data_IF_462521094654
#
_entry.id   IF_462521094654
#
_cell.length_a   1.000
_cell.length_b   1.000
_cell.length_c   1.000
_cell.angle_alpha   90.00
_cell.angle_beta   90.00
_cell.angle_gamma   90.00
#
_symmetry.space_group_name_H-M   'P 1'
#
loop_
_entity.id
_entity.type
_entity.pdbx_description
1 polymer ?
#
# COMPACT_ATOMS: atom_id res chain seq x y z
N UNK A 1 -4.20 24.38 -27.50
CA UNK A 1 -4.13 24.57 -26.81
C UNK A 1 -5.01 22.64 -26.06
N UNK A 2 -5.71 22.16 -27.19
CA UNK A 2 -6.83 20.88 -26.74
C UNK A 2 -5.79 19.45 -26.94
N UNK A 3 -4.90 19.43 -27.54
CA UNK A 3 -4.48 18.11 -28.08
C UNK A 3 -3.67 17.79 -26.84
N UNK A 4 -2.84 18.23 -26.00
CA UNK A 4 -1.82 17.86 -25.00
C UNK A 4 -3.28 17.47 -23.63
N UNK A 5 -4.19 18.34 -23.90
CA UNK A 5 -4.74 17.68 -21.98
C UNK A 5 -5.45 15.98 -22.58
N UNK A 6 -5.82 16.27 -24.02
CA UNK A 6 -6.39 14.80 -24.34
C UNK A 6 -5.36 13.51 -23.99
N UNK A 7 -3.90 14.12 -24.39
CA UNK A 7 -3.01 13.04 -24.14
C UNK A 7 -2.90 12.78 -22.71
N UNK A 8 -2.81 13.67 -21.68
CA UNK A 8 -2.46 13.88 -20.77
C UNK A 8 -3.54 12.94 -19.68
N UNK A 9 -5.01 13.27 -20.09
CA UNK A 9 -5.91 12.68 -19.74
C UNK A 9 -5.81 10.84 -20.33
N UNK A 10 -5.61 10.60 -21.09
CA UNK A 10 -5.66 9.62 -21.63
C UNK A 10 -4.59 8.64 -20.78
N UNK A 11 -3.30 9.19 -20.73
CA UNK A 11 -1.96 8.69 -20.10
C UNK A 11 -2.53 8.25 -18.67
N UNK A 12 -3.37 9.19 -17.82
CA UNK A 12 -3.64 8.80 -16.79
C UNK A 12 -4.88 7.80 -16.49
N UNK A 13 -5.97 7.54 -17.49
CA UNK A 13 -6.62 6.55 -17.49
C UNK A 13 -5.88 5.54 -17.82
N UNK A 14 -4.99 5.48 -18.70
CA UNK A 14 -4.53 4.09 -18.94
C UNK A 14 -3.37 3.16 -17.33
N UNK A 15 -2.69 4.23 -16.82
CA UNK A 15 -2.64 4.03 -15.55
C UNK A 15 -3.40 3.35 -14.67
N UNK A 16 -4.26 4.26 -14.40
CA UNK A 16 -5.28 3.95 -13.62
C UNK A 16 -6.17 2.89 -14.00
N UNK A 17 -6.46 2.42 -15.35
CA UNK A 17 -6.77 1.29 -15.79
C UNK A 17 -5.82 0.03 -15.13
N UNK A 18 -4.66 0.30 -15.76
CA UNK A 18 -3.55 -0.35 -15.28
C UNK A 18 -3.58 -1.04 -13.56
N UNK A 19 -3.01 -0.40 -12.72
CA UNK A 19 -3.52 -0.04 -11.47
C UNK A 19 -5.04 -1.05 -11.06
N UNK A 20 -5.78 -0.63 -11.30
CA UNK A 20 -7.08 -1.29 -11.23
C UNK A 20 -7.39 -2.55 -11.82
N UNK A 21 -6.62 -2.80 -13.21
CA UNK A 21 -6.75 -4.20 -13.70
C UNK A 21 -5.86 -5.06 -12.76
N UNK A 22 -4.76 -4.10 -12.13
CA UNK A 22 -3.90 -5.14 -11.24
C UNK A 22 -4.92 -5.64 -9.65
N UNK A 23 -5.99 -5.33 -9.11
CA UNK A 23 -6.61 -5.34 -8.50
C UNK A 23 -7.91 -6.26 -8.70
N UNK A 24 -8.04 -6.91 -9.79
CA UNK A 24 -9.40 -7.65 -10.56
C UNK A 24 -8.59 -9.11 -10.50
N UNK A 25 -10.03 -9.75 -9.71
CA UNK A 25 -9.49 -11.44 -9.53
C UNK A 25 -9.67 -11.86 -10.75
N UNK A 26 -9.12 -13.51 -11.15
CA UNK A 26 -9.59 -14.04 -12.12
C UNK A 26 -11.25 -14.02 -11.79
N UNK A 27 -11.48 -13.72 -13.50
CA UNK A 27 -12.90 -13.35 -13.79
C UNK A 27 -13.71 -12.31 -13.88
N UNK A 28 -13.48 -11.43 -12.55
CA UNK A 28 -13.73 -9.99 -12.70
C UNK A 28 -13.27 -9.19 -13.71
N UNK A 29 -14.76 -8.11 -13.78
CA UNK A 29 -14.21 -6.70 -14.89
C UNK A 29 -14.00 -5.84 -14.34
N UNK A 30 -14.01 -4.90 -14.67
CA UNK A 30 -13.62 -3.38 -14.24
C UNK A 30 -14.88 -2.90 -13.37
N UNK A 31 -16.08 -3.55 -13.70
CA UNK A 31 -17.87 -2.73 -13.47
C UNK A 31 -17.52 -3.48 -11.94
N UNK A 32 -17.53 -5.13 -12.03
CA UNK A 32 -17.03 -5.14 -10.53
C UNK A 32 -16.64 -4.16 -9.15
N UNK A 33 -15.21 -4.07 -9.98
CA UNK A 33 -14.71 -2.94 -8.78
C UNK A 33 -15.72 -1.29 -8.45
N UNK A 34 -16.26 -0.93 -9.69
CA UNK A 34 -16.49 0.56 -9.67
C UNK A 34 -17.98 -0.10 -8.56
N UNK A 35 -18.68 -1.38 -9.13
CA UNK A 35 -19.36 -1.28 -7.87
C UNK A 35 -19.35 -1.83 -6.18
N UNK A 36 -17.56 -1.94 -6.05
CA UNK A 36 -16.96 -1.96 -4.88
C UNK A 36 -17.50 -0.94 -3.77
N UNK A 37 -17.45 -1.06 -2.73
CA UNK A 37 -17.43 0.11 -1.42
C UNK A 37 -15.38 0.26 -1.30
N UNK A 38 -15.74 1.33 -1.15
CA UNK A 38 -14.20 2.19 -1.26
C UNK A 38 -13.30 1.04 -0.19
N UNK A 39 -13.90 0.74 0.90
CA UNK A 39 -13.14 -0.11 1.71
C UNK A 39 -12.96 -1.41 1.28
N UNK A 40 -13.47 -2.41 0.43
CA UNK A 40 -13.26 -3.29 0.23
C UNK A 40 -12.02 -2.77 -1.31
N UNK A 41 -12.15 -1.75 -1.77
CA UNK A 41 -11.28 -1.70 -3.16
C UNK A 41 -9.55 -1.16 -1.77
N UNK A 42 -9.92 -0.81 -1.25
CA UNK A 42 -8.54 -0.18 0.06
C UNK A 42 -7.89 -1.58 0.43
N UNK A 43 -9.22 -2.78 1.14
CA UNK A 43 -8.82 -4.09 1.54
C UNK A 43 -8.23 -4.88 0.23
N UNK A 44 -8.45 -4.60 -0.95
CA UNK A 44 -7.63 -5.48 -1.91
C UNK A 44 -6.15 -4.88 -2.19
N UNK A 45 -6.57 -3.06 -1.98
CA UNK A 45 -5.21 -3.45 -2.67
C UNK A 45 -4.02 -3.20 -0.87
N UNK A 46 -4.41 -3.44 0.10
CA UNK A 46 -3.65 -3.79 1.06
C UNK A 46 -2.89 -5.11 0.42
N UNK A 47 -3.87 -6.20 0.30
CA UNK A 47 -3.78 -7.66 0.12
C UNK A 47 -2.87 -7.69 -0.93
N UNK A 48 -3.47 -7.20 -2.28
CA UNK A 48 -2.66 -7.35 -3.84
C UNK A 48 -0.69 -7.15 -3.55
N UNK A 49 -0.44 -6.09 -2.49
CA UNK A 49 0.81 -5.48 -2.36
C UNK A 49 1.50 -6.39 -1.30
N UNK A 50 1.00 -7.23 -0.27
CA UNK A 50 0.92 -8.11 0.45
C UNK A 50 1.43 -9.52 0.09
N UNK A 51 0.18 -9.56 -0.86
CA UNK A 51 0.63 -10.83 -2.11
C UNK A 51 1.90 -10.90 -2.53
N UNK A 52 2.10 -10.32 -3.26
CA UNK A 52 3.02 -9.58 -4.41
C UNK A 52 4.75 -9.63 -3.25
N UNK A 53 4.82 -8.95 -2.33
CA UNK A 53 5.56 -9.42 -1.44
C UNK A 53 5.98 -10.93 -1.15
N UNK A 54 4.95 -11.71 -0.91
CA UNK A 54 5.33 -13.43 -0.50
C UNK A 54 6.17 -13.73 -2.30
N UNK A 55 5.63 -13.44 -3.37
CA UNK A 55 5.75 -14.03 -4.70
C UNK A 55 7.13 -13.24 -4.62
N UNK A 56 7.46 -12.19 -4.12
CA UNK A 56 8.66 -11.72 -4.67
C UNK A 56 9.93 -11.50 -3.66
N UNK A 57 10.03 -12.19 -2.24
CA UNK A 57 10.86 -12.05 -1.31
C UNK A 57 10.92 -10.74 -0.87
N UNK A 58 10.21 -9.46 -0.95
CA UNK A 58 10.60 -8.35 -0.17
C UNK A 58 9.20 -8.44 0.82
N UNK A 59 8.79 -9.60 1.67
CA UNK A 59 8.09 -9.74 3.16
C UNK A 59 9.59 -9.92 3.83
N UNK A 60 8.91 -8.90 5.06
CA UNK A 60 9.84 -9.78 5.62
C UNK A 60 9.13 -10.27 6.86
N UNK A 61 9.52 -11.72 6.84
CA UNK A 61 9.25 -12.56 8.34
C UNK A 61 9.75 -12.32 9.39
N UNK A 62 8.94 -12.48 10.02
CA UNK A 62 9.92 -12.72 11.87
C UNK A 62 10.44 -13.97 12.17
N UNK A 63 10.36 -15.22 10.86
CA UNK A 63 11.24 -16.44 11.40
C UNK A 63 10.05 -17.44 11.50
N UNK A 64 9.07 -16.54 11.97
CA UNK A 64 8.14 -17.91 12.49
C UNK A 64 6.92 -18.40 11.61
N UNK A 65 6.67 -17.37 10.74
CA UNK A 65 5.51 -18.02 9.71
C UNK A 65 4.21 -17.27 10.35
N UNK A 66 4.52 -16.80 10.99
CA UNK A 66 3.10 -17.30 12.02
C UNK A 66 2.61 -15.16 11.73
N UNK A 67 2.93 -13.86 11.31
CA UNK A 67 2.64 -13.18 11.22
C UNK A 67 1.95 -12.66 10.29
N UNK A 68 1.73 -13.15 9.18
CA UNK A 68 0.81 -13.27 7.91
C UNK A 68 0.46 -14.17 7.60
N UNK A 69 -0.22 -15.24 8.43
CA UNK A 69 -1.32 -15.82 8.06
C UNK A 69 -2.16 -15.54 7.07
N UNK A 70 -2.46 -15.58 5.81
CA UNK A 70 -3.17 -15.55 5.18
C UNK A 70 -4.49 -16.28 5.98
N UNK A 71 -5.49 -15.87 5.26
CA UNK A 71 -7.40 -16.19 6.59
C UNK A 71 -7.92 -17.23 5.44
N UNK A 72 -8.97 -18.30 5.27
CA UNK A 72 -9.49 -19.22 4.57
C UNK A 72 -9.75 -18.83 3.08
N UNK A 73 -9.71 -17.28 2.97
CA UNK A 73 -10.03 -16.93 1.06
C UNK A 73 -8.67 -16.22 1.14
N UNK A 74 -7.45 -16.70 1.65
CA UNK A 74 -6.32 -16.10 1.20
C UNK A 74 -5.88 -14.88 1.07
N UNK A 75 -6.59 -14.13 2.09
CA UNK A 75 -6.05 -12.34 1.87
C UNK A 75 -5.60 -12.31 3.33
N UNK A 76 -4.81 -11.79 3.95
CA UNK A 76 -3.35 -11.25 4.94
C UNK A 76 -4.43 -10.40 5.62
N UNK A 77 -5.13 -9.39 5.21
CA UNK A 77 -6.09 -8.83 6.16
C UNK A 77 -6.94 -8.91 5.69
N UNK A 78 -8.06 -9.01 6.44
CA UNK A 78 -9.60 -9.17 6.51
C UNK A 78 -10.30 -8.10 7.20
N UNK A 79 -9.96 -7.48 7.99
CA UNK A 79 -10.18 -6.19 8.61
C UNK A 79 -8.90 -5.28 9.31
N UNK A 80 -9.60 -3.98 9.29
CA UNK A 80 -8.65 -2.62 9.57
C UNK A 80 -8.24 -2.53 10.97
N UNK A 81 -8.67 -3.57 12.10
CA UNK A 81 -8.48 -3.35 13.35
C UNK A 81 -7.37 -4.30 13.90
N UNK A 82 -8.00 -5.92 14.59
CA UNK A 82 -7.13 -6.65 15.14
C UNK A 82 -6.17 -7.06 14.12
N UNK A 83 -6.04 -7.23 12.70
CA UNK A 83 -5.40 -7.64 11.67
C UNK A 83 -3.96 -6.96 11.06
N UNK A 84 -4.19 -5.64 11.88
CA UNK A 84 -3.08 -4.54 11.67
C UNK A 84 -2.51 -4.21 13.05
N UNK A 85 -3.15 -4.40 14.49
CA UNK A 85 -2.95 -4.32 15.48
C UNK A 85 -1.08 -4.35 15.86
N UNK A 86 -0.59 -5.60 15.39
CA UNK A 86 0.31 -6.19 15.33
C UNK A 86 1.65 -5.47 14.43
N UNK A 87 1.10 -4.48 13.88
CA UNK A 87 1.77 -3.71 12.76
C UNK A 87 2.73 -4.36 11.57
N UNK A 88 2.33 -5.67 11.75
CA UNK A 88 3.12 -6.80 10.96
C UNK A 88 2.96 -6.23 9.41
N UNK A 89 1.59 -6.23 8.99
CA UNK A 89 0.87 -5.94 7.52
C UNK A 89 1.39 -4.54 7.24
N UNK A 90 1.14 -3.72 8.28
CA UNK A 90 1.71 -2.12 7.68
C UNK A 90 3.38 -1.98 7.23
N UNK A 91 4.10 -2.90 8.23
CA UNK A 91 5.73 -2.94 7.28
C UNK A 91 6.14 -3.43 6.35
N UNK A 92 5.41 -4.89 6.24
CA UNK A 92 5.49 -4.91 4.81
C UNK A 92 4.48 -4.06 4.12
N UNK A 93 3.65 -3.93 4.03
CA UNK A 93 2.81 -2.79 2.88
C UNK A 93 4.11 -1.41 2.82
N UNK A 94 4.41 -0.98 4.21
CA UNK A 94 5.24 0.15 3.80
C UNK A 94 6.03 -0.22 2.85
N UNK A 95 7.14 -1.28 3.16
CA UNK A 95 7.76 -1.94 2.50
C UNK A 95 8.01 -2.08 1.00
N UNK A 96 7.02 -2.63 0.41
CA UNK A 96 6.66 -3.21 -0.91
C UNK A 96 6.52 -2.02 -1.36
N UNK A 97 6.13 -0.90 -0.69
CA UNK A 97 5.65 0.31 -1.28
C UNK A 97 7.10 1.37 -1.77
N UNK A 98 7.47 1.36 -0.58
CA UNK A 98 8.91 2.43 -0.52
C UNK A 98 9.95 1.66 -0.94
N UNK A 99 10.10 0.33 -1.57
CA UNK A 99 11.19 -0.15 -2.26
C UNK A 99 12.03 -0.57 -1.05
N UNK A 100 13.24 -1.04 -2.23
CA UNK A 100 14.64 -1.34 -1.57
C UNK A 100 15.48 -0.81 0.03
N UNK A 101 15.32 0.43 0.06
CA UNK A 101 15.64 1.31 0.93
C UNK A 101 15.33 0.96 2.46
N UNK A 102 14.11 0.54 2.27
CA UNK A 102 13.42 0.16 3.67
C UNK A 102 13.34 -0.88 4.53
N UNK A 103 14.31 -1.82 3.36
CA UNK A 103 14.06 -3.14 3.66
C UNK A 103 14.48 -3.76 5.03
N UNK A 104 16.27 -3.00 4.98
CA UNK A 104 16.55 -3.19 6.81
C UNK A 104 16.32 -2.45 7.58
N UNK A 105 15.16 -1.30 7.50
CA UNK A 105 14.31 -0.57 8.60
C UNK A 105 12.98 -1.30 8.86
N UNK A 106 12.38 -2.67 8.08
CA UNK A 106 11.53 -3.01 8.13
C UNK A 106 11.88 -4.23 8.56
N UNK A 107 13.02 -5.54 8.35
CA UNK A 107 13.61 -6.11 9.12
C UNK A 107 13.68 -5.70 10.38
N UNK A 108 14.68 -4.16 10.95
CA UNK A 108 14.68 -4.22 12.69
C UNK A 108 13.28 -3.92 13.00
N UNK A 109 12.38 -3.39 12.64
CA UNK A 109 10.67 -3.26 13.07
C UNK A 109 10.33 -4.18 13.53
N UNK A 110 10.39 -5.09 12.32
CA UNK A 110 9.28 -6.70 12.85
C UNK A 110 10.17 -7.48 13.99
N UNK A 111 11.29 -7.58 14.67
CA UNK A 111 12.16 -7.95 15.17
C UNK A 111 11.74 -7.19 16.89
N UNK A 112 10.81 -6.02 16.97
CA UNK A 112 10.89 -5.55 17.73
C UNK A 112 9.37 -6.19 18.59
N UNK A 113 9.45 -6.63 19.89
CA UNK A 113 8.86 -7.68 20.76
C UNK A 113 7.69 -7.01 21.12
N UNK A 114 7.48 -5.80 21.65
CA UNK A 114 6.31 -4.29 21.99
C UNK A 114 5.49 -3.77 20.65
N UNK A 115 4.53 -4.38 21.23
CA UNK A 115 3.29 -4.33 20.01
C UNK A 115 3.74 -2.24 19.84
N UNK A 116 3.59 -1.29 20.89
CA UNK A 116 3.31 -0.22 21.09
C UNK A 116 5.17 0.32 20.20
N UNK A 117 5.70 0.03 20.65
CA UNK A 117 7.13 0.24 20.07
C UNK A 117 7.25 -0.02 18.77
N UNK A 118 6.93 -1.37 18.17
CA UNK A 118 6.50 -1.60 16.93
C UNK A 118 6.12 -0.95 15.95
N UNK A 119 5.12 -0.46 16.31
CA UNK A 119 3.70 0.01 15.95
C UNK A 119 4.30 1.70 15.80
N UNK A 120 5.26 2.24 16.79
CA UNK A 120 6.03 3.39 16.77
C UNK A 120 6.67 3.37 15.28
N UNK A 121 8.13 2.94 15.46
CA UNK A 121 8.93 2.02 14.30
C UNK A 121 8.38 2.30 12.87
N UNK A 122 7.35 1.32 12.55
CA UNK A 122 6.40 1.56 11.69
C UNK A 122 6.01 2.86 11.10
N UNK A 123 5.44 3.90 12.38
CA UNK A 123 4.99 5.22 11.41
C UNK A 123 6.62 6.04 10.95
N UNK A 124 7.51 5.92 11.76
CA UNK A 124 9.01 6.33 11.59
C UNK A 124 9.24 5.65 9.70
N UNK A 125 8.87 4.47 9.73
CA UNK A 125 9.31 4.17 7.93
C UNK A 125 7.76 4.89 6.80
N UNK A 126 6.85 5.40 7.51
CA UNK A 126 6.08 5.72 6.82
C UNK A 126 6.26 7.63 6.29
N UNK A 127 6.88 8.20 7.42
CA UNK A 127 7.49 8.97 7.55
C UNK A 127 9.00 9.04 6.49
N UNK A 128 9.42 7.95 6.15
CA UNK A 128 10.70 7.96 5.55
C UNK A 128 10.61 7.72 3.54
N UNK A 129 8.65 7.19 3.79
CA UNK A 129 8.21 7.37 2.16
C UNK A 129 7.33 8.45 2.24
N UNK A 130 7.83 9.84 2.93
CA UNK A 130 7.16 10.86 2.82
C UNK A 130 5.35 11.28 3.28
N UNK A 131 5.32 9.89 3.99
CA UNK A 131 3.35 9.78 4.37
C UNK A 131 3.76 10.26 5.90
N UNK A 132 3.12 11.18 6.14
CA UNK A 132 2.99 12.36 7.58
C UNK A 132 1.72 11.02 8.34
N UNK A 133 1.92 10.72 9.09
CA UNK A 133 1.35 9.71 9.97
C UNK A 133 -0.15 10.40 10.52
N UNK A 134 -1.59 10.27 10.34
CA UNK A 134 -2.34 11.17 10.73
C UNK A 134 -3.18 10.15 12.22
N UNK A 135 -2.40 9.01 12.55
CA UNK A 135 -2.49 8.37 13.56
C UNK A 135 -1.53 8.17 14.59
N UNK A 136 -1.40 7.55 15.52
CA UNK A 136 -0.44 7.27 16.61
C UNK A 136 -0.43 5.87 17.01
N UNK A 137 0.63 5.34 17.64
CA UNK A 137 1.14 4.04 18.10
C UNK A 137 0.24 3.31 18.70
N UNK A 138 -0.62 3.83 19.69
CA UNK A 138 -1.36 3.44 20.62
C UNK A 138 -3.15 3.08 19.55
N UNK A 139 -3.18 3.98 18.63
CA UNK A 139 -3.95 3.79 18.21
C UNK A 139 -4.07 2.40 17.21
N UNK A 140 -2.97 2.25 16.30
CA UNK A 140 -2.94 1.10 15.91
C UNK A 140 -3.14 0.11 17.03
N UNK A 141 -2.31 0.16 17.51
CA UNK A 141 -2.27 -1.53 19.12
C UNK A 141 -3.53 -1.89 19.29
N UNK A 142 -4.55 -0.23 19.23
CA UNK A 142 -6.03 -0.47 19.93
C UNK A 142 -6.65 -1.26 18.64
N UNK A 143 -6.07 -1.36 17.44
CA UNK A 143 -7.39 -1.91 16.67
C UNK A 143 -8.24 -0.98 16.27
N UNK A 144 -7.98 0.76 16.34
CA UNK A 144 -9.05 1.51 15.30
C UNK A 144 -9.67 1.37 14.06
N UNK A 145 -10.53 0.56 13.89
CA UNK A 145 -10.77 0.85 12.14
C UNK A 145 -10.75 1.39 11.39
N UNK A 146 -11.38 2.94 12.00
CA UNK A 146 -11.51 3.80 11.31
C UNK A 146 -10.37 4.45 11.07
N UNK A 147 -9.46 4.83 11.93
CA UNK A 147 -8.10 5.99 12.31
C UNK A 147 -7.45 4.61 11.53
N UNK A 148 -7.23 3.35 11.26
CA UNK A 148 -6.39 2.75 10.31
C UNK A 148 -7.11 2.50 8.87
N UNK A 149 -7.78 2.84 8.89
CA UNK A 149 -8.46 2.89 7.18
C UNK A 149 -8.01 4.20 6.65
N UNK A 150 -8.15 5.02 7.66
CA UNK A 150 -7.73 6.70 7.08
C UNK A 150 -6.64 6.62 6.98
N UNK A 151 -5.61 5.88 7.22
CA UNK A 151 -3.93 6.02 7.50
C UNK A 151 -3.63 5.03 6.03
N UNK A 152 -4.45 4.25 6.14
CA UNK A 152 -4.36 2.60 4.69
C UNK A 152 -4.68 3.97 3.19
N UNK A 153 -5.58 4.60 3.73
CA UNK A 153 -6.19 5.59 2.53
C UNK A 153 -4.83 6.91 2.34
N UNK A 154 -4.33 7.18 3.45
CA UNK A 154 -3.20 7.96 2.96
C UNK A 154 -1.55 7.57 2.21
N UNK A 155 -1.51 6.28 2.86
CA UNK A 155 -0.20 5.65 2.22
C UNK A 155 -1.00 4.86 0.78
N UNK A 156 -2.28 4.97 -0.15
CA UNK A 156 -2.86 4.57 -1.29
C UNK A 156 -2.37 5.85 -2.06
N UNK A 157 -3.12 6.48 -1.43
CA UNK A 157 -2.80 8.19 -2.19
C UNK A 157 -1.36 8.75 -2.37
N UNK A 158 -0.60 8.25 -1.34
CA UNK A 158 0.67 8.56 -1.81
C UNK A 158 1.58 7.70 -2.97
N UNK A 159 1.36 6.63 -2.50
CA UNK A 159 1.82 5.91 -3.86
C UNK A 159 0.95 6.10 -5.64
N UNK A 160 0.17 6.94 -5.06
CA UNK A 160 -0.89 7.18 -6.33
C UNK A 160 -0.69 8.25 -7.65
N UNK A 161 0.08 9.31 -6.23
CA UNK A 161 0.72 10.51 -6.37
C UNK A 161 1.83 9.96 -7.25
N UNK A 162 2.85 9.49 -6.43
CA UNK A 162 4.04 9.41 -6.77
C UNK A 162 4.31 8.35 -8.11
N UNK A 163 3.14 7.84 -8.73
CA UNK A 163 3.24 7.30 -10.52
C UNK A 163 2.83 8.85 -10.88
N UNK A 164 1.80 9.28 -10.89
CA UNK A 164 1.44 9.94 -11.34
C UNK A 164 2.40 11.37 -11.59
N UNK A 165 3.25 11.47 -10.66
CA UNK A 165 4.51 12.69 -10.92
C UNK A 165 5.63 12.18 -11.71
N UNK A 166 5.70 10.84 -11.68
CA UNK A 166 7.00 10.14 -12.63
C UNK A 166 6.72 10.31 -13.94
N UNK A 167 5.28 10.30 -14.37
CA UNK A 167 4.97 10.08 -15.21
C UNK A 167 4.66 11.40 -16.29
N UNK A 168 4.48 12.14 -15.45
CA UNK A 168 4.57 14.00 -15.66
C UNK A 168 6.20 14.34 -15.68
N UNK A 169 6.65 14.28 -15.19
CA UNK A 169 8.45 14.07 -15.51
C UNK A 169 8.75 12.94 -16.83
N UNK A 170 8.68 12.13 -17.24
CA UNK A 170 8.92 11.25 -18.10
C UNK A 170 8.26 11.75 -19.48
N UNK A 171 6.82 12.40 -19.44
CA UNK A 171 6.20 13.33 -20.89
C UNK A 171 7.39 14.28 -21.07
N UNK A 172 7.29 15.28 -19.56
CA UNK A 172 8.52 16.48 -19.97
C UNK A 172 10.05 16.58 -19.84
N UNK A 173 10.51 15.12 -20.22
CA UNK A 173 11.81 15.18 -20.64
C UNK A 173 11.94 14.86 -21.90
N UNK A 174 10.97 13.98 -22.59
CA UNK A 174 10.27 13.23 -23.57
C UNK A 174 10.49 14.55 -24.58
N UNK A 175 9.73 15.33 -24.13
CA UNK A 175 9.29 16.81 -24.90
C UNK A 175 10.61 17.83 -24.73
N UNK A 176 11.52 17.74 -23.72
CA UNK A 176 12.86 18.47 -24.22
C UNK A 176 13.63 17.81 -24.70
N UNK A 177 13.47 16.53 -25.13
CA UNK A 177 14.54 16.30 -26.64
C UNK A 177 13.84 15.88 -28.11
N UNK A 178 12.65 16.00 -27.95
CA UNK A 178 11.71 16.13 -29.71
C UNK A 178 11.95 17.57 -29.56
#
# INVERSE_FOLDING_TARGET
MSILWVSLEKINLKLLKMLISALLKPGESIADLENMTPENILMRWVNHHLSRGEKGGALIWDGNHNALSSNTSGDFVSNFGNDLSNSVAYINLINQIGGKDLNKLGAKAIKIKDNLERAGAMLKMAEKIGVKPIITANDVVHGDEKLNMAFLATLFNSVSQTVTSILYLRVLIWRLHS
#
